data_IF_610897728980
#
_entry.id   IF_610897728980
#
_cell.length_a   1.000
_cell.length_b   1.000
_cell.length_c   1.000
_cell.angle_alpha   90.00
_cell.angle_beta   90.00
_cell.angle_gamma   90.00
#
_symmetry.space_group_name_H-M   'P 1'
#
loop_
_entity.id
_entity.type
_entity.pdbx_description
1 polymer ?
#
# COMPACT_ATOMS: atom_id res chain seq x y z
N UNK A 1 42.41 27.57 15.31
CA UNK A 1 41.12 27.97 15.70
C UNK A 1 40.33 27.39 16.09
N UNK A 2 39.31 27.33 17.24
CA UNK A 2 38.55 25.91 17.67
C UNK A 2 37.13 26.61 16.83
N UNK A 3 36.61 25.76 16.07
CA UNK A 3 35.19 26.07 15.33
C UNK A 3 33.91 26.39 16.11
N UNK A 4 34.03 26.74 17.23
CA UNK A 4 32.85 26.62 17.86
C UNK A 4 33.14 27.94 19.08
N UNK A 5 31.92 29.29 18.34
CA UNK A 5 32.00 30.10 19.38
C UNK A 5 30.75 29.96 19.74
N UNK A 6 30.25 29.04 20.82
CA UNK A 6 28.70 29.22 21.54
C UNK A 6 29.04 30.37 22.58
N UNK A 7 28.24 31.62 22.79
CA UNK A 7 28.04 32.50 23.77
C UNK A 7 27.26 31.90 24.76
N UNK A 8 27.53 32.04 26.40
CA UNK A 8 26.56 31.16 26.97
C UNK A 8 25.09 31.98 27.16
N UNK A 9 24.91 33.28 26.79
CA UNK A 9 23.23 33.43 26.39
C UNK A 9 22.85 32.78 24.87
N UNK A 10 23.63 32.50 24.26
CA UNK A 10 22.76 31.76 23.39
C UNK A 10 22.61 30.64 23.89
N UNK A 11 23.40 29.78 24.08
CA UNK A 11 23.39 28.34 25.45
C UNK A 11 21.86 28.51 26.07
N UNK A 12 21.96 29.79 27.19
CA UNK A 12 20.34 29.54 27.90
C UNK A 12 19.39 30.02 26.75
N UNK A 13 19.28 30.83 25.86
CA UNK A 13 18.05 31.08 25.04
C UNK A 13 17.87 29.74 24.35
N UNK A 14 18.95 28.88 24.36
CA UNK A 14 18.46 27.69 23.36
C UNK A 14 17.74 26.42 24.64
N UNK A 15 18.27 25.99 25.49
CA UNK A 15 17.96 25.49 26.49
C UNK A 15 16.29 26.20 27.15
N UNK A 16 15.69 27.41 27.01
CA UNK A 16 15.06 27.70 27.54
C UNK A 16 14.37 27.68 26.18
N UNK A 17 14.18 27.89 24.99
CA UNK A 17 12.98 27.42 24.07
C UNK A 17 12.69 25.72 24.22
N UNK A 18 14.00 25.10 24.29
CA UNK A 18 13.90 23.61 24.28
C UNK A 18 12.88 23.38 25.26
N UNK A 19 13.23 23.57 26.77
CA UNK A 19 12.14 23.86 27.83
C UNK A 19 10.56 23.73 27.01
N UNK A 20 10.41 24.95 26.91
CA UNK A 20 9.23 25.96 26.39
C UNK A 20 8.79 24.59 25.59
N UNK A 21 9.03 24.26 24.30
CA UNK A 21 8.61 23.24 23.62
C UNK A 21 8.40 21.91 24.05
N UNK A 22 9.27 21.37 24.95
CA UNK A 22 8.84 20.30 25.50
C UNK A 22 7.61 20.46 26.48
N UNK A 23 7.44 21.07 27.25
CA UNK A 23 6.36 21.61 28.07
C UNK A 23 5.18 21.97 26.95
N UNK A 24 5.03 22.36 25.85
CA UNK A 24 4.12 22.44 24.90
C UNK A 24 3.82 21.01 24.63
N UNK A 25 5.06 20.42 24.00
CA UNK A 25 4.47 19.14 23.43
C UNK A 25 4.59 18.18 24.60
N UNK A 26 4.59 17.96 25.56
CA UNK A 26 3.69 17.05 26.69
C UNK A 26 2.09 17.84 26.75
N UNK A 27 1.92 19.24 26.73
CA UNK A 27 0.25 19.42 26.53
C UNK A 27 -0.32 19.05 25.41
N UNK A 28 0.24 18.87 24.11
CA UNK A 28 -0.26 18.35 23.13
C UNK A 28 -0.47 17.02 23.51
N UNK A 29 0.57 16.01 23.52
CA UNK A 29 0.25 14.43 23.68
C UNK A 29 -0.50 13.90 24.62
N UNK A 30 -0.81 14.96 25.84
CA UNK A 30 -1.97 14.87 26.75
C UNK A 30 -3.40 15.36 25.88
N UNK A 31 -2.75 15.81 25.63
CA UNK A 31 -4.51 16.54 24.82
C UNK A 31 -5.01 15.89 22.99
N UNK A 32 -4.04 14.98 22.58
CA UNK A 32 -3.91 14.50 21.31
C UNK A 32 -5.23 13.84 20.98
N UNK A 33 -6.26 12.83 22.19
CA UNK A 33 -7.29 12.39 21.84
C UNK A 33 -7.44 11.16 21.13
N UNK A 34 -8.18 10.75 20.58
CA UNK A 34 -8.36 9.96 19.43
C UNK A 34 -7.92 10.44 18.13
N UNK A 35 -6.76 9.57 17.36
CA UNK A 35 -6.36 10.05 16.44
C UNK A 35 -7.25 9.05 15.30
N UNK A 36 -8.02 10.03 14.99
CA UNK A 36 -9.27 8.95 13.47
C UNK A 36 -8.30 9.15 12.64
N UNK A 37 -8.28 7.89 11.54
CA UNK A 37 -7.48 7.93 10.19
C UNK A 37 -8.40 7.23 9.39
N UNK A 38 -8.85 7.62 8.16
CA UNK A 38 -9.81 6.94 6.74
C UNK A 38 -10.94 7.89 6.76
N UNK A 39 -10.52 9.30 6.42
CA UNK A 39 -11.69 10.35 7.00
C UNK A 39 -12.83 10.46 5.68
N UNK A 40 -12.56 9.78 4.75
CA UNK A 40 -13.03 10.26 3.07
C UNK A 40 -14.60 9.15 3.58
N UNK A 41 -15.90 10.18 3.96
CA UNK A 41 -17.02 9.14 3.94
C UNK A 41 -17.30 8.03 2.97
N UNK A 42 -17.90 6.59 3.90
CA UNK A 42 -17.70 5.40 2.97
C UNK A 42 -18.61 4.83 3.45
N UNK A 43 -19.21 3.80 2.39
CA UNK A 43 -20.15 2.78 3.31
C UNK A 43 -19.44 1.04 3.03
N UNK A 44 -19.75 0.29 4.26
CA UNK A 44 -19.32 -1.22 3.61
C UNK A 44 -20.39 -1.36 2.70
N UNK A 45 -20.37 -1.81 1.67
CA UNK A 45 -21.25 -2.22 0.77
C UNK A 45 -21.59 -3.74 0.56
N UNK A 46 -20.51 -4.51 1.01
CA UNK A 46 -20.24 -6.18 1.00
C UNK A 46 -19.33 -6.25 2.16
N UNK A 47 -20.09 -7.45 2.65
CA UNK A 47 -18.65 -8.18 3.57
C UNK A 47 -18.98 -9.42 3.40
N UNK A 48 -18.11 -10.44 3.65
CA UNK A 48 -17.45 -11.74 3.58
C UNK A 48 -16.38 -11.98 4.72
N UNK A 49 -16.65 -12.99 5.59
CA UNK A 49 -15.95 -13.37 6.48
C UNK A 49 -15.30 -11.94 7.06
N UNK A 50 -14.25 -11.56 7.42
CA UNK A 50 -13.53 -10.29 7.57
C UNK A 50 -13.12 -8.97 6.73
N UNK A 51 -12.98 -9.62 5.60
CA UNK A 51 -13.57 -8.66 3.89
C UNK A 51 -14.45 -8.01 4.25
N UNK A 52 -14.38 -6.50 3.69
CA UNK A 52 -15.51 -5.64 3.42
C UNK A 52 -14.76 -5.23 2.40
N UNK A 53 -15.90 -4.71 1.83
CA UNK A 53 -15.75 -3.47 0.57
C UNK A 53 -16.22 -2.38 1.26
N UNK A 54 -15.32 -1.38 0.92
CA UNK A 54 -15.76 -0.23 0.66
C UNK A 54 -16.12 0.83 -0.52
N UNK A 55 -17.34 1.31 -0.33
CA UNK A 55 -17.32 2.09 -1.30
C UNK A 55 -17.53 3.50 -0.95
N UNK A 56 -16.86 4.45 -1.62
CA UNK A 56 -16.67 5.89 -1.01
C UNK A 56 -17.60 7.05 -1.88
N UNK A 57 -18.19 7.73 -0.90
CA UNK A 57 -18.86 8.43 -1.20
C UNK A 57 -18.52 10.21 -1.28
N UNK A 58 -18.81 10.66 -2.26
CA UNK A 58 -18.70 11.81 -3.07
C UNK A 58 -19.64 12.91 -3.40
N UNK A 59 -19.30 13.97 -3.44
CA UNK A 59 -20.56 15.17 -3.77
C UNK A 59 -20.39 15.64 -5.20
N UNK A 60 -18.78 14.92 -5.79
CA UNK A 60 -17.93 15.78 -6.58
C UNK A 60 -18.79 14.32 -7.55
N UNK A 61 -18.85 15.18 -9.28
CA UNK A 61 -19.41 14.54 -10.25
C UNK A 61 -18.58 13.57 -11.04
N UNK A 62 -19.16 12.32 -11.12
CA UNK A 62 -18.21 11.19 -11.38
C UNK A 62 -18.49 11.47 -13.00
N UNK A 63 -17.18 11.23 -13.28
CA UNK A 63 -16.83 11.24 -14.93
C UNK A 63 -16.41 10.11 -15.52
N UNK A 64 -15.94 8.98 -14.94
CA UNK A 64 -15.81 7.77 -15.57
C UNK A 64 -16.57 6.88 -14.78
N UNK A 65 -17.25 6.31 -15.66
CA UNK A 65 -18.50 5.62 -15.12
C UNK A 65 -18.51 4.30 -14.88
N UNK A 66 -16.89 3.82 -15.05
CA UNK A 66 -16.52 1.99 -14.84
C UNK A 66 -15.82 2.78 -13.42
N UNK A 67 -16.53 2.20 -12.32
CA UNK A 67 -15.46 2.13 -11.04
C UNK A 67 -13.87 2.20 -11.06
N UNK A 68 -13.41 2.46 -9.91
CA UNK A 68 -11.45 2.00 -9.48
C UNK A 68 -11.87 1.20 -8.26
N UNK A 69 -11.62 -0.08 -8.70
CA UNK A 69 -11.47 -1.10 -7.59
C UNK A 69 -9.88 -0.78 -7.09
N UNK A 70 -9.51 -0.43 -5.51
CA UNK A 70 -8.28 -0.45 -5.07
C UNK A 70 -8.08 -1.85 -4.21
N UNK A 71 -7.50 -2.67 -4.27
CA UNK A 71 -7.10 -3.86 -4.06
C UNK A 71 -5.35 -3.63 -3.23
N UNK A 72 -5.97 -3.56 -1.83
CA UNK A 72 -4.46 -3.16 -0.77
C UNK A 72 -3.90 -4.19 -0.72
N UNK A 73 -2.95 -4.29 -0.04
CA UNK A 73 -1.77 -5.29 0.42
C UNK A 73 -2.56 -5.40 1.73
N UNK A 74 -1.92 -7.16 1.82
CA UNK A 74 -2.37 -8.11 2.90
C UNK A 74 -1.93 -7.29 3.87
N UNK A 75 -0.19 -6.91 3.89
CA UNK A 75 0.34 -6.44 5.05
C UNK A 75 -0.41 -5.18 5.33
N UNK A 76 -0.18 -4.54 6.09
CA UNK A 76 -1.11 -2.90 7.20
C UNK A 76 -2.26 -3.06 6.56
N UNK A 77 -3.00 -2.14 7.00
CA UNK A 77 -4.44 -1.60 7.21
C UNK A 77 -4.48 -0.52 5.65
N UNK A 78 -5.68 -0.40 5.17
CA UNK A 78 -5.33 0.29 3.44
C UNK A 78 -5.72 1.88 3.92
N UNK A 79 -6.21 1.99 5.07
CA UNK A 79 -6.45 3.48 5.60
C UNK A 79 -5.28 4.46 5.12
N UNK A 80 -4.01 3.75 5.10
CA UNK A 80 -2.92 4.72 4.49
C UNK A 80 -3.30 5.15 3.23
N UNK A 81 -4.25 4.87 2.44
CA UNK A 81 -4.54 5.41 1.18
C UNK A 81 -5.06 5.99 1.45
N UNK A 82 -6.41 6.69 3.07
CA UNK A 82 -7.09 7.48 3.40
C UNK A 82 -6.40 8.25 4.81
N UNK A 83 -5.09 8.46 4.49
CA UNK A 83 -4.80 9.16 5.93
C UNK A 83 -5.55 10.28 7.18
N UNK A 84 -5.66 11.41 6.13
CA UNK A 84 -6.05 12.41 6.38
C UNK A 84 -6.86 13.41 5.22
N UNK A 85 -7.35 14.17 5.41
CA UNK A 85 -8.11 14.78 4.46
C UNK A 85 -7.20 15.48 3.73
N UNK A 86 -6.19 16.08 3.62
CA UNK A 86 -5.07 17.06 2.77
C UNK A 86 -4.01 15.50 2.39
N UNK A 87 -4.15 14.11 2.90
CA UNK A 87 -3.40 12.60 2.70
C UNK A 87 -4.95 11.94 1.89
N UNK A 88 -5.35 11.65 1.12
CA UNK A 88 -5.69 10.90 1.01
C UNK A 88 -5.88 10.65 -0.73
N UNK A 89 -5.14 9.72 -1.33
CA UNK A 89 -5.29 8.98 -2.49
C UNK A 89 -6.88 8.83 -2.52
N UNK A 90 -7.32 8.00 -2.01
CA UNK A 90 -9.09 7.75 -2.51
C UNK A 90 -9.66 9.02 -2.25
N UNK A 91 -9.38 10.42 -1.47
CA UNK A 91 -10.15 11.99 -2.10
C UNK A 91 -9.85 12.53 -3.08
N UNK A 92 -8.15 12.16 -3.53
CA UNK A 92 -8.00 12.73 -5.01
C UNK A 92 -8.56 12.12 -6.42
N UNK A 93 -8.71 10.65 -6.04
CA UNK A 93 -9.63 10.15 -7.14
C UNK A 93 -10.82 10.56 -7.14
N UNK A 94 -11.54 10.70 -6.18
CA UNK A 94 -12.96 10.97 -6.31
C UNK A 94 -12.78 12.59 -6.68
N UNK A 95 -12.24 13.09 -6.17
CA UNK A 95 -12.34 14.89 -6.75
C UNK A 95 -11.59 14.63 -8.53
N UNK A 96 -10.72 13.57 -9.08
CA UNK A 96 -10.15 13.44 -10.20
C UNK A 96 -11.24 12.95 -10.88
N UNK A 97 -13.00 12.54 -10.65
CA UNK A 97 -14.29 12.15 -11.43
C UNK A 97 -14.24 10.65 -11.10
N UNK A 98 -13.79 9.76 -10.29
CA UNK A 98 -13.50 8.34 -10.28
C UNK A 98 -14.62 7.99 -9.44
N UNK A 99 -15.31 6.87 -9.60
CA UNK A 99 -16.10 6.09 -8.50
C UNK A 99 -15.04 4.99 -7.72
N UNK A 100 -15.39 5.48 -6.70
CA UNK A 100 -13.99 4.25 -5.75
C UNK A 100 -14.81 3.20 -4.84
N UNK A 101 -13.97 2.43 -5.01
CA UNK A 101 -13.92 0.83 -4.11
C UNK A 101 -12.83 0.86 -3.23
N UNK A 102 -12.75 0.14 -2.42
CA UNK A 102 -11.42 -0.57 -1.63
C UNK A 102 -11.85 -1.87 -1.13
N UNK A 103 -10.70 -2.88 -1.17
CA UNK A 103 -11.04 -4.12 -0.18
C UNK A 103 -9.88 -3.72 0.49
N UNK A 104 -10.91 -4.05 2.08
CA UNK A 104 -10.21 -4.10 3.39
C UNK A 104 -10.52 -5.74 3.69
N UNK A 105 -9.12 -6.20 4.10
CA UNK A 105 -8.82 -8.39 3.77
C UNK A 105 -9.51 -8.10 5.38
N UNK A 106 -9.33 -7.18 6.22
CA UNK A 106 -9.42 -7.48 7.74
C UNK A 106 -8.36 -7.82 8.55
N UNK A 107 -8.71 -8.65 9.85
CA UNK A 107 -8.05 -9.06 10.39
C UNK A 107 -7.57 -10.38 10.46
N UNK A 108 -6.88 -11.63 9.91
CA UNK A 108 -7.14 -12.55 9.86
C UNK A 108 -7.09 -13.33 11.50
N UNK A 109 -7.65 -14.57 11.90
CA UNK A 109 -7.72 -14.94 13.19
C UNK A 109 -6.88 -16.54 12.73
N UNK A 110 -6.95 -17.28 14.24
CA UNK A 110 -6.21 -18.34 13.53
C UNK A 110 -7.15 -19.94 12.92
N UNK A 111 -8.11 -19.27 12.33
CA UNK A 111 -8.68 -20.79 11.70
C UNK A 111 -8.76 -20.37 10.22
N UNK A 112 -8.36 -18.76 10.01
CA UNK A 112 -7.81 -19.04 8.42
C UNK A 112 -6.47 -19.05 8.14
N UNK A 113 -5.78 -19.41 8.73
CA UNK A 113 -4.18 -20.15 8.38
C UNK A 113 -4.25 -21.01 7.54
N UNK A 114 -5.32 -21.31 7.35
CA UNK A 114 -5.07 -22.54 6.03
C UNK A 114 -5.40 -21.39 4.66
N UNK A 115 -5.73 -20.59 4.96
CA UNK A 115 -6.40 -19.77 3.58
C UNK A 115 -4.91 -19.90 2.51
N UNK A 116 -5.32 -20.12 1.34
CA UNK A 116 -4.46 -19.78 0.14
C UNK A 116 -4.07 -19.02 -0.42
N UNK A 117 -3.09 -18.47 -1.54
CA UNK A 117 -3.21 -17.30 -2.33
C UNK A 117 -4.92 -17.16 -3.28
N UNK A 118 -4.83 -18.66 -3.64
CA UNK A 118 -6.19 -18.70 -4.23
C UNK A 118 -7.50 -18.19 -3.40
N UNK A 119 -7.71 -18.75 -2.47
CA UNK A 119 -9.07 -17.79 -1.67
C UNK A 119 -9.11 -16.24 -1.68
N UNK A 120 -8.04 -15.91 -1.98
CA UNK A 120 -8.24 -14.29 -1.72
C UNK A 120 -8.43 -13.84 -3.43
N UNK A 121 -8.32 -14.88 -4.08
CA UNK A 121 -8.54 -14.18 -5.70
C UNK A 121 -9.98 -14.84 -6.28
N UNK A 122 -10.00 -16.38 -6.07
CA UNK A 122 -11.10 -16.63 -6.63
C UNK A 122 -12.22 -16.78 -5.77
N UNK A 123 -12.16 -16.27 -4.14
CA UNK A 123 -13.43 -16.17 -3.66
C UNK A 123 -13.33 -14.70 -3.53
N UNK A 124 -12.53 -13.79 -2.28
CA UNK A 124 -12.81 -12.67 -2.07
C UNK A 124 -12.66 -11.48 -3.07
N UNK A 125 -11.79 -11.67 -3.91
CA UNK A 125 -11.56 -10.73 -4.90
C UNK A 125 -12.79 -10.79 -6.07
N UNK A 126 -12.67 -11.75 -6.05
CA UNK A 126 -13.85 -12.46 -7.66
C UNK A 126 -15.48 -11.88 -6.89
N UNK A 127 -15.73 -11.99 -5.94
CA UNK A 127 -16.82 -11.81 -5.32
C UNK A 127 -16.89 -10.12 -5.20
N UNK A 128 -15.89 -9.89 -4.83
CA UNK A 128 -16.09 -8.16 -5.04
C UNK A 128 -15.97 -7.71 -5.85
N UNK A 129 -15.95 -7.99 -7.49
CA UNK A 129 -15.50 -7.79 -8.58
C UNK A 129 -16.93 -7.61 -9.02
N UNK A 130 -17.69 -9.24 -8.93
CA UNK A 130 -18.71 -9.56 -9.08
C UNK A 130 -19.88 -8.53 -8.13
N UNK A 131 -19.58 -8.12 -7.50
CA UNK A 131 -20.59 -7.38 -6.78
C UNK A 131 -20.64 -5.90 -6.92
N UNK A 132 -19.40 -5.39 -7.76
CA UNK A 132 -19.55 -4.05 -8.56
C UNK A 132 -20.21 -4.48 -9.50
N UNK A 133 -19.46 -5.39 -10.25
CA UNK A 133 -19.66 -5.71 -11.75
C UNK A 133 -21.32 -5.57 -12.17
N UNK A 134 -22.33 -6.30 -10.65
CA UNK A 134 -23.63 -6.19 -10.93
C UNK A 134 -24.13 -5.13 -10.68
N UNK A 135 -24.01 -4.25 -9.70
CA UNK A 135 -24.20 -2.99 -9.28
C UNK A 135 -24.25 -1.82 -10.14
N UNK A 136 -23.52 -1.99 -11.23
CA UNK A 136 -23.17 -0.86 -12.56
C UNK A 136 -23.63 -1.31 -13.62
N UNK A 137 -24.16 -2.73 -13.59
CA UNK A 137 -24.70 -3.57 -14.73
C UNK A 137 -23.71 -3.36 -15.98
N UNK A 138 -21.81 -3.85 -15.46
CA UNK A 138 -20.92 -3.93 -16.07
C UNK A 138 -20.33 -5.19 -16.74
N UNK A 139 -19.35 -5.90 -17.22
CA UNK A 139 -18.50 -7.07 -17.38
C UNK A 139 -17.39 -6.34 -16.61
N UNK A 140 -16.74 -5.38 -16.78
CA UNK A 140 -15.01 -5.18 -16.70
C UNK A 140 -15.09 -3.62 -15.28
N UNK A 141 -14.21 -3.66 -14.33
CA UNK A 141 -13.71 -2.63 -14.03
C UNK A 141 -12.51 -2.09 -13.81
N UNK A 142 -12.70 -0.91 -13.35
CA UNK A 142 -11.01 -0.47 -13.57
C UNK A 142 -10.17 -0.81 -11.94
N UNK A 143 -9.06 -1.45 -12.12
CA UNK A 143 -8.00 -2.05 -10.67
C UNK A 143 -7.05 -0.92 -10.47
N UNK A 144 -7.12 -0.66 -9.41
CA UNK A 144 -6.06 -0.36 -8.94
C UNK A 144 -5.36 -0.96 -7.98
N UNK A 145 -4.18 -1.85 -8.02
CA UNK A 145 -3.33 -2.78 -6.97
C UNK A 145 -2.60 -2.33 -6.71
N UNK A 146 -2.08 -2.43 -4.82
CA UNK A 146 -0.97 -1.84 -4.39
C UNK A 146 -0.10 -2.10 -3.54
N UNK A 147 0.99 -2.21 -3.80
CA UNK A 147 2.44 -3.74 -3.45
C UNK A 147 2.03 -4.74 -3.53
N UNK A 148 1.81 -5.36 -2.66
CA UNK A 148 1.26 -7.31 -2.54
C UNK A 148 -0.28 -6.93 -3.26
N UNK A 149 -1.10 -5.84 -2.77
CA UNK A 149 -2.16 -5.91 -3.88
C UNK A 149 -2.02 -5.77 -5.20
N UNK A 150 -0.84 -5.16 -5.56
CA UNK A 150 -0.93 -5.10 -6.99
C UNK A 150 -0.26 -6.69 -7.28
N UNK A 151 0.59 -7.30 -6.34
CA UNK A 151 0.51 -8.67 -7.21
C UNK A 151 -1.12 -9.79 -7.64
N UNK A 152 -1.64 -9.53 -6.81
CA UNK A 152 -2.81 -9.86 -6.73
C UNK A 152 -3.42 -9.59 -7.77
N UNK A 153 -3.79 -7.79 -8.23
CA UNK A 153 -4.28 -7.79 -9.08
C UNK A 153 -3.63 -8.04 -10.40
N UNK A 154 -2.32 -8.27 -10.38
CA UNK A 154 -1.73 -8.67 -11.97
C UNK A 154 -1.99 -10.43 -11.95
N UNK A 155 -2.20 -11.23 -11.16
CA UNK A 155 -2.43 -12.45 -11.05
C UNK A 155 -3.97 -12.58 -11.40
N UNK A 156 -4.83 -11.87 -11.06
CA UNK A 156 -6.72 -11.91 -11.11
C UNK A 156 -6.60 -11.76 -12.67
N UNK A 157 -5.88 -10.44 -12.78
CA UNK A 157 -5.62 -9.80 -14.93
C UNK A 157 -5.46 -10.59 -15.70
N UNK A 158 -4.34 -10.96 -15.07
CA UNK A 158 -3.86 -12.29 -15.97
C UNK A 158 -4.63 -13.61 -16.08
N UNK A 159 -5.45 -14.27 -15.12
CA UNK A 159 -6.49 -15.32 -15.01
C UNK A 159 -8.17 -15.07 -15.47
N UNK A 160 -8.21 -13.24 -15.74
CA UNK A 160 -9.47 -12.89 -16.10
C UNK A 160 -9.65 -11.21 -16.84
N UNK A 161 -9.07 -11.65 -17.74
CA UNK A 161 -8.02 -10.83 -18.10
C UNK A 161 -9.90 -9.89 -19.08
N UNK A 162 -10.95 -10.85 -18.92
CA UNK A 162 -11.97 -10.00 -20.04
C UNK A 162 -12.95 -9.12 -18.46
N UNK A 163 -12.03 -9.73 -17.05
CA UNK A 163 -12.84 -8.65 -16.04
C UNK A 163 -12.43 -7.38 -15.76
N UNK A 164 -11.22 -6.98 -15.96
CA UNK A 164 -10.81 -5.99 -15.89
C UNK A 164 -10.02 -4.92 -16.93
N UNK A 165 -11.12 -3.94 -16.71
CA UNK A 165 -10.71 -2.80 -18.52
C UNK A 165 -9.71 -2.07 -18.26
N UNK A 166 -9.04 -1.42 -16.86
CA UNK A 166 -7.70 -1.09 -16.79
C UNK A 166 -7.24 -1.50 -15.76
N UNK A 167 -5.80 -1.71 -15.87
CA UNK A 167 -4.71 -2.01 -14.71
C UNK A 167 -4.15 -1.07 -14.56
N UNK A 168 -4.14 -0.68 -13.28
CA UNK A 168 -3.22 -0.08 -12.46
C UNK A 168 -2.27 -0.29 -11.64
N UNK A 169 -1.06 -0.35 -11.93
CA UNK A 169 -0.54 -0.74 -10.24
C UNK A 169 0.73 0.16 -9.66
N UNK A 170 0.46 0.24 -8.50
CA UNK A 170 1.20 1.10 -7.97
C UNK A 170 2.68 0.85 -6.57
N UNK A 171 3.66 0.76 -6.40
CA UNK A 171 4.87 0.37 -5.97
C UNK A 171 4.57 -1.04 -5.56
N UNK A 172 4.83 -1.66 -6.97
CA UNK A 172 4.21 -3.21 -6.67
C UNK A 172 5.20 -4.02 -7.58
N UNK A 173 5.89 -5.27 -6.80
CA UNK A 173 6.72 -5.98 -6.69
C UNK A 173 6.52 -6.72 -8.20
N UNK A 174 7.53 -6.88 -9.16
CA UNK A 174 7.53 -8.05 -9.99
C UNK A 174 8.14 -8.93 -10.29
N UNK A 175 9.39 -8.30 -10.53
CA UNK A 175 10.26 -8.93 -10.41
C UNK A 175 11.39 -9.09 -8.99
N UNK A 176 10.92 -9.80 -8.86
CA UNK A 176 11.35 -10.24 -6.95
C UNK A 176 12.79 -10.11 -6.59
N UNK A 177 13.65 -10.63 -7.02
CA UNK A 177 15.43 -10.81 -7.57
C UNK A 177 16.25 -9.83 -8.18
N UNK A 178 15.65 -8.47 -7.95
CA UNK A 178 16.97 -7.40 -8.37
C UNK A 178 17.47 -7.27 -7.16
N UNK A 179 18.80 -6.56 -7.48
CA UNK A 179 20.08 -6.74 -7.04
C UNK A 179 20.09 -5.71 -5.69
N UNK A 180 19.36 -4.72 -6.22
CA UNK A 180 18.84 -3.74 -5.12
C UNK A 180 17.56 -3.73 -4.24
N UNK A 181 16.96 -5.40 -4.35
CA UNK A 181 15.85 -6.04 -3.47
C UNK A 181 16.31 -6.39 -2.09
N UNK A 182 16.42 -5.62 -0.88
CA UNK A 182 16.94 -6.07 0.21
C UNK A 182 16.15 -7.25 1.00
N UNK A 183 14.83 -6.70 1.29
CA UNK A 183 14.08 -7.44 1.17
C UNK A 183 13.85 -9.16 0.77
N UNK A 184 13.91 -9.21 -0.83
CA UNK A 184 14.46 -10.09 -0.98
C UNK A 184 15.44 -11.22 -0.64
N UNK A 185 16.69 -10.29 -0.44
CA UNK A 185 17.75 -11.10 -0.33
C UNK A 185 17.42 -11.96 1.28
N UNK A 186 16.73 -11.24 1.80
CA UNK A 186 16.81 -12.11 3.01
C UNK A 186 15.48 -13.21 3.08
N UNK A 187 14.43 -13.07 2.51
CA UNK A 187 13.38 -13.97 1.83
C UNK A 187 13.99 -15.13 1.26
N UNK A 188 15.10 -15.07 0.48
CA UNK A 188 16.32 -16.03 0.63
C UNK A 188 16.47 -17.11 1.31
N UNK A 189 16.57 -17.14 2.17
CA UNK A 189 17.34 -18.00 3.33
C UNK A 189 16.68 -18.17 4.17
N UNK A 190 14.79 -18.04 4.60
CA UNK A 190 14.25 -18.16 5.17
C UNK A 190 12.98 -19.20 5.69
N UNK A 191 13.23 -20.47 6.27
CA UNK A 191 12.83 -21.65 6.05
C UNK A 191 11.23 -21.09 6.60
N UNK A 192 10.55 -21.02 5.50
CA UNK A 192 8.75 -20.59 5.48
C UNK A 192 8.08 -21.53 5.80
N UNK A 193 8.89 -23.03 5.60
CA UNK A 193 8.04 -24.13 5.97
C UNK A 193 7.66 -24.49 7.61
N UNK A 194 9.08 -24.47 8.34
CA UNK A 194 9.14 -24.25 9.51
C UNK A 194 8.52 -22.60 10.00
N UNK A 195 8.78 -21.99 10.03
CA UNK A 195 8.04 -20.51 10.22
C UNK A 195 6.31 -21.08 10.29
N UNK A 196 5.49 -21.02 9.35
CA UNK A 196 3.85 -21.52 9.09
C UNK A 196 3.78 -22.14 9.75
N UNK A 197 4.32 -23.50 9.78
CA UNK A 197 4.20 -24.94 10.53
C UNK A 197 4.04 -24.69 12.20
N UNK A 198 4.71 -23.62 12.79
CA UNK A 198 4.96 -23.12 13.68
C UNK A 198 4.44 -21.97 14.51
N UNK A 199 3.97 -21.01 13.22
CA UNK A 199 3.40 -20.26 14.29
C UNK A 199 1.51 -19.89 13.72
N UNK A 200 1.46 -20.71 12.80
CA UNK A 200 0.26 -20.68 11.52
C UNK A 200 -0.18 -19.62 11.34
N UNK A 201 -0.06 -18.65 11.44
CA UNK A 201 -0.34 -17.40 10.83
C UNK A 201 1.21 -16.37 10.76
N UNK A 202 1.51 -15.41 10.08
CA UNK A 202 2.59 -14.77 10.25
C UNK A 202 1.88 -13.59 11.51
N UNK A 203 2.57 -13.32 12.44
CA UNK A 203 2.24 -11.89 13.29
C UNK A 203 2.53 -10.75 12.32
N UNK A 204 1.83 -9.90 12.89
CA UNK A 204 1.58 -8.79 12.13
C UNK A 204 2.67 -8.10 12.38
N UNK A 205 3.29 -8.17 13.98
CA UNK A 205 4.05 -7.47 14.68
C UNK A 205 5.38 -7.80 13.81
N UNK A 206 6.01 -8.98 13.75
CA UNK A 206 7.18 -10.09 13.11
C UNK A 206 7.44 -9.01 12.07
N UNK A 207 6.04 -9.06 11.03
CA UNK A 207 6.11 -8.72 9.44
C UNK A 207 6.65 -6.61 9.74
N UNK A 208 6.19 -6.51 10.75
CA UNK A 208 6.90 -4.31 11.15
C UNK A 208 7.77 -4.64 11.62
N UNK A 209 7.74 -5.58 11.92
CA UNK A 209 9.69 -5.72 12.98
C UNK A 209 10.40 -5.40 11.73
N UNK A 210 10.20 -6.21 10.72
CA UNK A 210 10.83 -7.00 9.09
C UNK A 210 11.23 -5.62 8.56
N UNK A 211 10.03 -4.76 8.11
CA UNK A 211 10.24 -3.58 7.45
C UNK A 211 10.65 -2.33 7.95
N UNK A 212 10.18 -2.31 9.44
CA UNK A 212 11.35 -1.45 9.77
C UNK A 212 12.92 -1.52 10.24
N UNK A 213 13.43 -2.82 9.86
CA UNK A 213 14.70 -2.57 9.92
C UNK A 213 14.93 -2.88 8.41
N UNK A 214 14.13 -2.86 7.82
CA UNK A 214 14.79 -2.49 6.09
C UNK A 214 15.63 -1.24 5.98
N UNK A 215 15.54 -0.02 6.92
CA UNK A 215 16.15 0.77 7.16
C UNK A 215 15.75 1.95 8.75
N UNK A 216 16.85 1.07 9.36
CA UNK A 216 16.51 1.09 10.90
C UNK A 216 16.90 2.92 11.21
N UNK A 217 17.93 3.10 10.75
CA UNK A 217 18.27 4.48 10.69
C UNK A 217 17.31 5.54 10.69
N UNK A 218 16.76 5.80 9.59
CA UNK A 218 16.05 6.01 9.06
C UNK A 218 14.39 5.97 9.98
N UNK A 219 14.11 4.97 10.04
CA UNK A 219 12.70 4.63 10.54
C UNK A 219 12.46 4.23 12.05
N UNK A 220 13.79 4.40 12.58
CA UNK A 220 13.81 4.56 14.08
C UNK A 220 14.51 5.70 14.43
N UNK A 221 15.75 6.34 14.21
CA UNK A 221 16.47 6.95 14.50
C UNK A 221 15.97 8.30 13.74
N UNK A 222 16.27 9.06 13.13
CA UNK A 222 15.93 9.94 12.03
C UNK A 222 14.55 10.79 12.12
N UNK A 223 13.92 9.73 12.06
CA UNK A 223 12.23 10.57 11.89
C UNK A 223 11.91 11.11 13.38
N UNK A 224 12.80 10.55 14.34
CA UNK A 224 12.62 11.48 15.86
C UNK A 224 13.70 12.44 16.17
N UNK A 225 14.56 12.87 15.09
CA UNK A 225 15.40 13.66 15.48
C UNK A 225 14.52 15.30 15.47
N UNK A 226 14.47 16.20 16.40
CA UNK A 226 13.41 17.08 15.75
C UNK A 226 12.30 16.89 16.99
N UNK A 227 11.92 15.91 17.68
CA UNK A 227 10.41 15.06 18.13
C UNK A 227 9.87 16.71 18.90
N UNK A 228 10.88 16.98 19.70
CA UNK A 228 10.73 18.08 20.64
C UNK A 228 9.79 19.30 19.96
N UNK A 229 10.75 19.73 19.25
CA UNK A 229 10.21 20.90 17.76
C UNK A 229 8.61 20.39 17.20
N UNK A 230 8.59 19.02 16.69
CA UNK A 230 7.41 18.54 16.46
C UNK A 230 5.99 18.34 16.84
N UNK A 231 6.43 18.02 18.14
CA UNK A 231 5.28 17.88 19.78
C UNK A 231 5.03 18.74 19.41
N UNK A 232 6.05 20.37 19.97
CA UNK A 232 5.30 21.75 20.20
C UNK A 232 4.21 21.94 19.10
N UNK A 233 4.00 21.10 17.54
CA UNK A 233 3.30 21.74 16.53
C UNK A 233 1.98 20.93 16.34
N UNK A 234 1.13 21.20 16.78
CA UNK A 234 -0.38 19.87 16.58
C UNK A 234 -0.50 19.37 15.89
N UNK A 235 -0.82 20.06 14.34
CA UNK A 235 -1.12 18.99 13.29
C UNK A 235 -0.28 18.39 12.57
N UNK A 236 0.87 18.97 13.08
CA UNK A 236 2.42 18.04 12.60
C UNK A 236 2.20 16.91 13.66
N UNK A 237 2.18 16.84 14.57
CA UNK A 237 2.01 15.87 16.00
C UNK A 237 1.01 14.87 15.43
N UNK A 238 0.00 15.46 15.62
CA UNK A 238 -0.86 14.50 15.24
C UNK A 238 -1.03 13.67 13.75
N UNK A 239 -0.66 14.12 12.41
CA UNK A 239 0.13 13.72 10.87
C UNK A 239 1.14 12.78 11.89
N UNK A 240 1.51 12.90 12.26
CA UNK A 240 2.76 11.91 12.74
C UNK A 240 2.05 10.71 13.49
N UNK A 241 1.72 10.81 14.33
CA UNK A 241 0.63 10.27 15.36
C UNK A 241 0.11 9.12 14.14
N UNK A 242 -0.95 9.46 13.61
CA UNK A 242 -1.72 8.82 12.21
C UNK A 242 -0.70 7.73 11.60
N UNK A 243 0.45 7.84 11.49
CA UNK A 243 1.18 7.18 10.62
C UNK A 243 1.95 6.22 11.40
N UNK A 244 2.07 6.29 12.98
CA UNK A 244 2.39 5.61 13.89
C UNK A 244 1.52 4.73 13.80
N UNK A 245 0.32 5.10 14.35
CA UNK A 245 -0.69 4.43 14.31
C UNK A 245 -1.10 3.46 12.95
N UNK A 246 -1.05 3.49 12.16
CA UNK A 246 -1.05 2.65 10.98
C UNK A 246 0.44 1.80 11.09
N UNK A 247 1.53 2.29 10.83
CA UNK A 247 2.83 1.51 10.93
C UNK A 247 2.25 0.47 12.02
N UNK A 248 1.80 0.45 13.38
CA UNK A 248 1.83 -0.48 14.28
C UNK A 248 0.55 -1.17 14.05
N UNK A 249 -0.07 -0.56 13.28
CA UNK A 249 -1.55 -1.36 12.99
C UNK A 249 -1.45 -2.33 11.97
N UNK A 250 -0.97 -3.73 11.76
CA UNK A 250 -0.64 -4.74 11.20
C UNK A 250 -1.15 -5.69 11.81
N UNK A 251 -2.33 -6.44 10.34
CA UNK A 251 -2.89 -7.99 10.56
C UNK A 251 -1.89 -9.01 9.91
N UNK A 252 -2.13 -10.09 10.77
CA UNK A 252 -1.46 -11.13 10.85
C UNK A 252 -1.87 -11.26 9.22
N UNK A 253 -0.80 -12.40 8.16
CA UNK A 253 -0.77 -12.76 7.29
C UNK A 253 -1.56 -13.95 7.48
N UNK A 254 -2.09 -14.93 6.74
CA UNK A 254 -2.62 -16.38 6.49
C UNK A 254 -1.60 -17.10 6.40
N UNK A 255 -1.46 -18.20 7.14
CA UNK A 255 -0.02 -18.96 6.95
C UNK A 255 0.26 -19.67 5.50
N UNK A 256 -0.99 -20.45 5.01
CA UNK A 256 -0.32 -20.95 3.66
C UNK A 256 -0.51 -19.71 2.76
N UNK A 257 -0.94 -18.85 2.65
CA UNK A 257 -1.33 -17.83 1.60
C UNK A 257 0.48 -17.01 1.87
N UNK A 258 0.86 -16.89 3.17
CA UNK A 258 2.49 -16.47 3.22
C UNK A 258 3.38 -17.52 2.69
N UNK A 259 2.82 -18.95 3.24
CA UNK A 259 4.49 -19.84 2.44
C UNK A 259 5.03 -19.59 1.31
N UNK A 260 3.41 -19.49 0.08
CA UNK A 260 3.08 -19.40 -1.06
C UNK A 260 3.67 -18.55 -1.89
N UNK A 261 3.47 -17.05 -0.58
CA UNK A 261 4.40 -15.74 -1.88
C UNK A 261 5.35 -15.95 -1.41
N UNK A 262 5.73 -15.97 0.10
CA UNK A 262 7.17 -16.54 -0.12
C UNK A 262 7.81 -17.22 -0.94
N UNK A 263 7.41 -18.71 -1.14
CA UNK A 263 8.06 -19.70 -2.08
C UNK A 263 8.16 -19.61 -3.30
N UNK A 264 6.52 -18.69 -3.97
CA UNK A 264 6.77 -18.69 -5.68
C UNK A 264 7.31 -17.10 -6.06
N UNK A 265 6.88 -16.22 -5.44
CA UNK A 265 7.51 -14.50 -5.71
C UNK A 265 8.57 -14.74 -4.97
N UNK A 266 9.16 -14.81 -3.99
CA UNK A 266 10.54 -13.98 -3.28
C UNK A 266 11.64 -15.21 -3.87
N UNK A 267 11.29 -16.80 -3.47
CA UNK A 267 12.24 -18.23 -3.71
C UNK A 267 12.56 -18.13 -5.16
N UNK A 268 11.35 -18.61 -5.38
CA UNK A 268 11.46 -18.59 -7.14
C UNK A 268 11.10 -18.01 -8.46
N UNK A 269 10.96 -16.53 -7.98
CA UNK A 269 10.56 -15.37 -9.04
C UNK A 269 9.02 -16.33 -9.97
N UNK A 270 8.59 -17.15 -10.05
CA UNK A 270 7.57 -17.79 -10.95
C UNK A 270 7.18 -16.32 -11.22
N UNK A 271 6.57 -15.32 -10.81
CA UNK A 271 5.78 -14.33 -11.80
C UNK A 271 6.68 -14.01 -13.37
N UNK A 272 7.94 -13.90 -13.01
CA UNK A 272 8.67 -13.37 -14.07
C UNK A 272 8.80 -14.65 -14.97
N UNK A 273 8.60 -15.79 -14.78
CA UNK A 273 8.96 -17.27 -15.73
C UNK A 273 7.51 -17.68 -15.89
N UNK A 274 6.40 -17.09 -15.99
CA UNK A 274 4.72 -17.35 -16.08
C UNK A 274 4.84 -18.78 -15.39
N UNK A 275 4.87 -18.93 -14.30
CA UNK A 275 4.98 -20.54 -13.15
C UNK A 275 3.96 -20.37 -12.09
N UNK A 276 3.33 -19.35 -11.72
CA UNK A 276 2.43 -18.93 -9.87
C UNK A 276 1.18 -20.28 -10.88
N UNK A 277 1.05 -20.97 -9.77
CA UNK A 277 -0.31 -21.48 -9.65
C UNK A 277 -1.10 -21.44 -9.16
N UNK A 278 -2.23 -20.47 -9.37
CA UNK A 278 -3.61 -20.11 -8.47
C UNK A 278 -4.27 -21.40 -8.72
N UNK A 279 -4.82 -22.07 -7.37
CA UNK A 279 -5.61 -23.42 -7.82
C UNK A 279 -5.28 -24.05 -9.96
N UNK A 280 -5.84 -24.28 -10.17
CA UNK A 280 -5.69 -24.88 -11.88
C UNK A 280 -5.22 -24.10 -12.51
N UNK A 281 -4.96 -22.88 -12.30
CA UNK A 281 -4.70 -21.93 -13.39
C UNK A 281 -3.16 -21.42 -13.35
N UNK A 282 -2.42 -21.54 -14.30
CA UNK A 282 -1.18 -20.76 -14.27
C UNK A 282 -0.95 -19.39 -14.80
N UNK A 283 -0.35 -18.24 -13.79
CA UNK A 283 -0.36 -16.83 -13.97
C UNK A 283 0.46 -16.68 -15.25
N UNK A 284 0.25 -16.17 -16.57
CA UNK A 284 1.44 -15.68 -17.09
C UNK A 284 0.57 -13.82 -17.80
N UNK A 285 2.07 -13.28 -16.99
CA UNK A 285 1.54 -11.87 -17.47
C UNK A 285 1.25 -11.54 -19.24
N UNK A 286 1.64 -12.40 -19.70
CA UNK A 286 1.50 -11.90 -21.03
C UNK A 286 -0.38 -11.77 -21.72
N UNK A 287 -0.96 -12.49 -20.77
CA UNK A 287 -2.19 -12.36 -20.55
C UNK A 287 -3.14 -11.21 -20.52
N UNK A 288 -2.03 -9.98 -19.65
CA UNK A 288 -2.79 -8.68 -19.70
C UNK A 288 -2.13 -8.05 -20.83
N UNK A 289 -3.45 -7.91 -21.27
CA UNK A 289 -3.71 -7.02 -22.68
C UNK A 289 -4.26 -5.64 -22.52
N UNK A 290 -4.97 -5.57 -21.52
CA UNK A 290 -5.72 -4.64 -21.32
C UNK A 290 -4.73 -3.04 -21.16
N UNK A 291 -5.39 -2.08 -20.86
CA UNK A 291 -4.44 -0.96 -20.83
C UNK A 291 -3.63 -0.63 -19.21
N UNK A 292 -2.24 -0.54 -19.42
CA UNK A 292 -1.23 -0.95 -17.84
C UNK A 292 -1.14 0.73 -17.32
N UNK A 293 -1.11 1.33 -16.40
CA UNK A 293 -0.51 2.33 -16.01
C UNK A 293 0.32 1.75 -14.63
N UNK A 294 1.45 1.80 -14.66
CA UNK A 294 2.98 1.32 -13.45
C UNK A 294 3.70 2.36 -13.16
N UNK A 295 2.97 2.84 -11.66
CA UNK A 295 3.12 4.02 -10.81
C UNK A 295 4.26 3.19 -9.39
N UNK A 296 5.27 3.83 -9.79
CA UNK A 296 6.54 3.64 -8.86
C UNK A 296 7.12 4.99 -8.07
N UNK A 297 7.87 4.47 -6.98
CA UNK A 297 8.61 5.93 -6.52
C UNK A 297 10.27 5.31 -6.65
N UNK A 298 10.43 6.74 -6.76
CA UNK A 298 11.94 6.42 -7.35
C UNK A 298 13.22 5.80 -6.57
N UNK A 299 12.60 6.28 -5.13
CA UNK A 299 13.68 6.16 -3.67
C UNK A 299 12.86 4.60 -3.07
N UNK A 300 12.06 4.33 -3.76
CA UNK A 300 11.45 2.99 -2.65
C UNK A 300 12.67 1.76 -2.38
N UNK A 301 12.84 1.51 -1.23
CA UNK A 301 13.78 0.37 -1.07
C UNK A 301 12.28 -0.55 -0.42
N UNK A 302 11.71 -0.82 -0.43
CA UNK A 302 10.63 -2.50 -0.06
C UNK A 302 10.64 -2.77 -1.45
N UNK A 303 10.12 -1.90 -2.62
CA UNK A 303 10.29 -2.32 -3.72
C UNK A 303 10.73 -1.28 -4.94
N UNK A 304 12.04 -1.22 -4.79
CA UNK A 304 12.71 -0.77 -5.67
C UNK A 304 12.44 -0.83 -7.62
N UNK A 305 12.50 0.68 -8.10
CA UNK A 305 12.14 0.85 -9.25
C UNK A 305 12.15 -0.31 -10.11
N UNK A 306 13.42 -0.83 -10.11
CA UNK A 306 13.61 -1.99 -11.02
C UNK A 306 12.95 -3.30 -10.92
N UNK A 307 12.53 -3.88 -9.91
CA UNK A 307 11.22 -4.80 -9.80
C UNK A 307 9.85 -4.16 -10.15
N UNK A 308 9.20 -3.38 -10.27
CA UNK A 308 8.45 -2.90 -10.36
C UNK A 308 8.26 -2.51 -12.03
N UNK A 309 9.54 -2.08 -12.84
CA UNK A 309 9.54 -1.68 -14.00
C UNK A 309 9.98 -2.62 -14.69
N UNK A 310 10.07 -3.91 -14.24
CA UNK A 310 9.66 -5.06 -14.84
C UNK A 310 8.82 -5.43 -15.37
N UNK A 311 7.88 -5.48 -15.40
CA UNK A 311 6.17 -5.19 -15.85
C UNK A 311 6.30 -5.02 -17.24
N UNK A 312 6.65 -4.18 -17.57
CA UNK A 312 7.19 -3.37 -19.16
C UNK A 312 7.65 -4.63 -19.86
N UNK A 313 7.71 -5.57 -19.48
CA UNK A 313 8.52 -6.55 -20.48
C UNK A 313 8.09 -8.03 -20.15
N UNK A 314 6.74 -8.11 -19.59
CA UNK A 314 6.33 -9.36 -19.01
C UNK A 314 4.66 -8.73 -19.63
N UNK A 315 4.04 -8.08 -19.88
CA UNK A 315 2.70 -7.81 -20.36
C UNK A 315 2.67 -7.45 -21.69
N UNK A 316 1.41 -8.13 -22.43
CA UNK A 316 1.33 -8.02 -23.83
C UNK A 316 0.20 -6.85 -24.45
N UNK A 317 0.27 -6.21 -23.41
CA UNK A 317 -0.78 -4.81 -23.73
C UNK A 317 -0.06 -3.66 -24.60
N UNK A 318 -0.46 -3.47 -25.77
CA UNK A 318 -0.07 -2.41 -26.39
C UNK A 318 -0.64 -0.84 -25.79
N UNK A 319 -1.13 -0.96 -24.87
CA UNK A 319 -1.20 0.88 -24.35
C UNK A 319 -0.49 0.82 -22.07
N UNK A 320 0.72 0.65 -22.57
CA UNK A 320 1.30 0.85 -21.28
C UNK A 320 2.10 2.16 -20.80
N UNK A 321 1.90 2.69 -19.90
CA UNK A 321 2.32 4.08 -19.08
C UNK A 321 3.29 3.53 -18.08
N UNK A 322 3.93 4.95 -17.93
CA UNK A 322 4.58 4.80 -16.72
C UNK A 322 4.72 5.87 -15.81
N UNK A 323 4.35 6.19 -14.52
CA UNK A 323 4.52 7.84 -13.93
C UNK A 323 5.35 7.21 -12.51
N UNK A 324 6.41 8.38 -12.47
CA UNK A 324 7.16 8.21 -11.21
C UNK A 324 6.74 8.93 -10.09
N UNK A 325 7.12 9.20 -9.04
CA UNK A 325 7.08 9.59 -7.98
C UNK A 325 8.91 10.42 -7.16
N UNK A 326 9.40 11.04 -7.30
CA UNK A 326 10.34 11.48 -6.58
C UNK A 326 10.31 11.57 -5.19
N UNK A 327 10.16 10.19 -4.48
CA UNK A 327 10.05 9.68 -2.72
C UNK A 327 10.53 8.32 -2.68
N UNK A 328 9.92 7.81 -1.31
CA UNK A 328 9.93 6.70 -0.99
C UNK A 328 8.58 6.01 -0.94
N UNK A 329 8.73 4.42 -0.64
CA UNK A 329 7.17 3.49 -0.89
C UNK A 329 6.21 4.32 -0.09
N UNK A 330 6.17 4.82 1.27
CA UNK A 330 4.74 5.63 1.96
C UNK A 330 4.67 6.37 1.29
N UNK A 331 5.65 7.50 1.03
CA UNK A 331 5.50 8.92 0.72
C UNK A 331 5.01 9.21 -0.72
N UNK A 332 4.86 8.05 -1.54
CA UNK A 332 3.70 8.53 -2.72
C UNK A 332 2.05 8.21 -2.04
N UNK A 333 1.70 7.68 -1.00
CA UNK A 333 0.58 8.34 -0.46
C UNK A 333 0.02 9.17 0.43
N UNK A 334 1.37 9.56 1.18
CA UNK A 334 1.18 10.91 2.12
C UNK A 334 2.23 11.97 1.77
N UNK A 335 2.98 12.08 0.74
CA UNK A 335 3.34 13.42 0.57
C UNK A 335 2.17 14.50 0.17
N UNK A 336 2.18 15.79 0.22
CA UNK A 336 1.56 16.68 -0.02
C UNK A 336 1.73 16.69 -1.82
N UNK A 337 3.65 16.54 -2.13
CA UNK A 337 3.59 16.38 -3.54
C UNK A 337 2.69 15.39 -4.36
N UNK A 338 2.52 14.25 -3.73
CA UNK A 338 2.21 13.28 -4.20
C UNK A 338 0.59 13.23 -4.30
N UNK A 339 0.20 13.65 -3.93
CA UNK A 339 -1.52 13.89 -3.57
C UNK A 339 -1.66 15.19 -4.59
N UNK A 340 -1.02 16.11 -5.13
CA UNK A 340 -1.04 16.65 -5.98
C UNK A 340 -0.40 16.36 -7.55
N UNK A 341 -0.59 15.39 -7.59
CA UNK A 341 0.37 14.62 -8.89
C UNK A 341 -0.43 13.29 -9.37
N UNK A 342 -0.42 12.34 -8.06
CA UNK A 342 -0.72 10.69 -8.69
C UNK A 342 -2.08 10.44 -8.96
N UNK A 343 -2.87 10.90 -7.87
CA UNK A 343 -4.16 10.86 -8.23
C UNK A 343 -5.21 11.34 -8.92
N UNK A 344 -4.64 12.91 -9.49
CA UNK A 344 -5.01 13.45 -10.77
C UNK A 344 -4.20 13.12 -12.19
N UNK A 345 -3.55 12.49 -11.87
CA UNK A 345 -2.56 11.75 -13.34
C UNK A 345 -3.33 10.25 -13.62
N UNK A 346 -3.45 9.75 -12.48
CA UNK A 346 -4.59 8.35 -12.59
C UNK A 346 -5.77 8.75 -12.98
N UNK A 347 -6.23 9.46 -12.34
CA UNK A 347 -7.67 9.95 -12.95
C UNK A 347 -7.80 10.60 -14.20
N UNK A 348 -6.51 11.47 -14.74
CA UNK A 348 -6.96 11.75 -15.98
C UNK A 348 -6.50 11.03 -17.22
N UNK A 349 -5.44 9.47 -16.53
CA UNK A 349 -5.44 8.67 -17.21
C UNK A 349 -6.70 8.00 -17.54
N UNK A 350 -7.37 7.20 -16.45
CA UNK A 350 -8.61 6.52 -16.73
C UNK A 350 -9.60 7.04 -17.89
N UNK A 351 -9.97 8.51 -17.14
CA UNK A 351 -10.84 9.62 -17.75
C UNK A 351 -10.87 9.88 -19.95
N UNK A 352 -9.34 9.25 -20.03
CA UNK A 352 -9.00 9.13 -21.61
C UNK A 352 -9.62 7.59 -21.93
N UNK A 353 -10.34 6.79 -20.94
CA UNK A 353 -10.27 5.12 -21.82
C UNK A 353 -11.43 5.04 -21.20
N UNK A 354 -12.59 5.43 -21.10
CA UNK A 354 -13.49 5.32 -20.13
C UNK A 354 -14.72 4.12 -21.60
#
# INVERSE_FOLDING_TARGET
MTPFKMQSDDILNEVKEFNEKLAEGMVNLMNIGEVPAGVTPHRVVYTEDKVKLLHYISDKLVVNKVPVLIVYALVNRPYITDLQENRSTVQGLLDAGQDVYLVDWGYPDAADRYLMFEDYLHGYLENCVDYICDQHGIDQLNMLGICQGGVLSLCYSSMYPERVKNLITMVTPVDFKTHDNTLSHWAQNIDVDQLVDTLGNIPGEMLNWTFLNLKPYMLMGQKYVGMVDMMSKPDVLKSFMRMEKWIFDSPDQAGETFRQFIKDFFQENKLMKAGVEIGDQTVDLKNITMPVLNVYAEQDHIVPPSASKALKKKVSTKDYSELSFAGGHIGIYVSSKAQQTIPPEIGKWLNNRQ
#
